data_IF_415212274449
#
_entry.id   IF_415212274449
#
_cell.length_a   1.000
_cell.length_b   1.000
_cell.length_c   1.000
_cell.angle_alpha   90.00
_cell.angle_beta   90.00
_cell.angle_gamma   90.00
#
_symmetry.space_group_name_H-M   'P 1'
#
loop_
_entity.id
_entity.type
_entity.pdbx_description
1 polymer ?
#
# COMPACT_ATOMS: atom_id res chain seq x y z
N UNK A 1 13.84 -3.53 16.47
CA UNK A 1 14.18 -5.28 16.18
C UNK A 1 14.56 -5.81 14.59
N UNK A 2 15.18 -5.62 14.00
CA UNK A 2 15.98 -5.66 12.29
C UNK A 2 15.52 -6.66 12.24
N UNK A 3 14.04 -6.38 10.81
CA UNK A 3 13.18 -8.09 10.72
C UNK A 3 14.35 -9.01 9.91
N UNK A 4 14.19 -10.15 10.01
CA UNK A 4 14.63 -11.13 9.31
C UNK A 4 14.91 -10.83 7.57
N UNK A 5 15.74 -11.15 7.11
CA UNK A 5 15.78 -10.99 5.55
C UNK A 5 14.65 -11.57 4.72
N UNK A 6 14.14 -12.79 5.14
CA UNK A 6 12.68 -13.96 4.61
C UNK A 6 11.40 -12.61 4.62
N UNK A 7 11.55 -11.66 5.58
CA UNK A 7 10.31 -10.74 5.98
C UNK A 7 10.41 -9.29 5.01
N UNK A 8 11.80 -8.86 4.27
CA UNK A 8 11.77 -8.26 3.48
C UNK A 8 11.34 -8.49 2.27
N UNK A 9 10.59 -7.57 1.38
CA UNK A 9 10.10 -8.01 0.18
C UNK A 9 11.40 -7.80 -1.31
N UNK A 10 11.61 -8.56 -2.30
CA UNK A 10 12.59 -8.71 -2.80
C UNK A 10 12.42 -7.07 -3.67
N UNK A 11 13.42 -6.67 -4.26
CA UNK A 11 13.43 -5.19 -4.63
C UNK A 11 12.52 -5.34 -6.37
N UNK A 12 11.46 -4.37 -6.71
CA UNK A 12 10.36 -4.35 -6.85
C UNK A 12 9.14 -3.77 -5.90
N UNK A 13 8.08 -3.79 -7.26
CA UNK A 13 6.69 -3.60 -6.83
C UNK A 13 6.31 -4.63 -5.72
N UNK A 14 5.08 -4.22 -4.68
CA UNK A 14 4.27 -5.21 -4.08
C UNK A 14 3.54 -5.36 -5.24
N UNK A 15 2.89 -6.80 -5.34
CA UNK A 15 1.82 -6.92 -6.20
C UNK A 15 0.81 -7.63 -5.55
N UNK A 16 -0.56 -7.59 -5.60
CA UNK A 16 -1.86 -8.23 -5.07
C UNK A 16 -2.54 -8.12 -5.94
N UNK A 17 -3.65 -9.11 -5.96
CA UNK A 17 -4.45 -9.83 -6.59
C UNK A 17 -5.78 -9.57 -5.98
N UNK A 18 -7.07 -8.48 -6.54
CA UNK A 18 -8.41 -8.63 -5.65
C UNK A 18 -9.51 -8.68 -6.73
N UNK A 19 -10.48 -10.10 -5.98
CA UNK A 19 -11.35 -9.96 -6.75
C UNK A 19 -12.43 -8.86 -7.51
N UNK A 20 -12.84 -9.04 -9.09
CA UNK A 20 -13.72 -7.93 -9.24
C UNK A 20 -14.27 -7.53 -8.42
N UNK A 21 -15.43 -8.46 -7.88
CA UNK A 21 -16.41 -8.54 -6.81
C UNK A 21 -16.30 -7.70 -5.70
N UNK A 22 -15.24 -7.46 -5.25
CA UNK A 22 -15.05 -6.71 -4.47
C UNK A 22 -15.22 -5.29 -3.96
N UNK A 23 -15.75 -4.63 -3.16
CA UNK A 23 -15.25 -3.27 -2.73
C UNK A 23 -14.37 -2.75 -2.15
N UNK A 24 -13.20 -1.95 -2.96
CA UNK A 24 -12.28 -2.10 -2.32
C UNK A 24 -12.16 -0.92 -1.45
N UNK A 25 -11.17 -0.71 -0.40
CA UNK A 25 -10.83 0.46 0.03
C UNK A 25 -9.61 0.94 0.48
N UNK A 26 -8.38 1.94 -0.01
CA UNK A 26 -6.98 2.12 0.56
C UNK A 26 -7.09 3.20 0.60
N UNK A 27 -6.07 3.33 1.77
CA UNK A 27 -5.78 4.35 2.72
C UNK A 27 -4.31 4.55 2.99
N UNK A 28 -3.48 5.48 3.44
CA UNK A 28 -1.47 5.59 3.58
C UNK A 28 -1.78 5.80 5.03
N UNK A 29 -0.30 5.93 5.61
CA UNK A 29 -0.03 6.50 6.66
C UNK A 29 1.24 6.85 6.45
N UNK A 30 1.98 7.99 7.16
CA UNK A 30 3.03 7.87 7.17
C UNK A 30 3.60 8.02 8.78
N UNK A 31 5.00 7.82 9.10
CA UNK A 31 5.64 7.75 9.95
C UNK A 31 6.98 8.63 10.10
N UNK A 32 7.61 9.12 9.18
CA UNK A 32 8.82 9.23 8.81
C UNK A 32 8.98 11.09 8.53
N UNK A 33 10.00 11.50 8.83
CA UNK A 33 10.49 12.54 8.43
C UNK A 33 10.62 13.03 6.69
N UNK A 34 11.28 11.76 6.23
CA UNK A 34 11.19 12.31 4.95
C UNK A 34 9.50 12.53 4.27
N UNK A 35 10.27 12.99 2.88
CA UNK A 35 8.63 12.69 2.40
C UNK A 35 8.81 11.24 1.66
N UNK A 36 7.53 10.57 1.72
CA UNK A 36 7.14 9.25 1.76
C UNK A 36 6.29 9.85 0.10
N UNK A 37 6.20 8.87 -0.81
CA UNK A 37 5.34 8.69 -1.87
C UNK A 37 4.89 7.22 -2.34
N UNK A 38 3.52 6.73 -2.54
CA UNK A 38 3.15 5.57 -2.74
C UNK A 38 2.81 5.79 -3.45
N UNK A 39 2.83 4.81 -4.80
CA UNK A 39 2.08 5.06 -6.18
C UNK A 39 1.76 3.24 -6.16
N UNK A 40 -0.07 3.26 -6.04
CA UNK A 40 -0.97 2.30 -6.05
C UNK A 40 -1.56 2.31 -7.45
N UNK A 41 -1.02 1.07 -8.52
CA UNK A 41 -1.66 1.45 -9.41
C UNK A 41 -2.43 -0.02 -10.18
N UNK A 42 -3.90 0.24 -10.28
CA UNK A 42 -4.51 -0.92 -11.49
C UNK A 42 -4.26 -1.00 -12.31
N UNK A 43 -3.19 -2.79 -12.77
CA UNK A 43 -2.70 -2.81 -13.80
C UNK A 43 -3.65 -3.07 -15.30
N UNK A 44 -3.42 -1.57 -15.93
CA UNK A 44 -3.98 -1.74 -17.51
C UNK A 44 -5.01 -0.20 -16.87
N UNK A 45 -5.30 0.30 -15.97
CA UNK A 45 -6.18 1.39 -15.64
C UNK A 45 -5.55 2.44 -15.20
N UNK A 46 -6.00 3.23 -13.65
CA UNK A 46 -5.47 4.12 -13.37
C UNK A 46 -4.18 3.69 -12.37
N UNK A 47 -3.96 4.99 -11.56
CA UNK A 47 -2.61 5.14 -10.88
C UNK A 47 -3.13 6.31 -9.81
N UNK A 48 -2.70 5.81 -8.28
CA UNK A 48 -3.15 6.40 -7.55
C UNK A 48 -1.66 7.20 -6.53
N UNK A 49 -1.89 8.37 -6.69
CA UNK A 49 -0.44 8.48 -5.84
C UNK A 49 -0.69 9.42 -3.94
N UNK A 50 -0.06 8.40 -3.25
CA UNK A 50 -0.18 8.98 -1.94
C UNK A 50 1.23 9.38 -1.70
N UNK A 51 0.61 10.79 -0.96
CA UNK A 51 2.45 10.97 -0.42
C UNK A 51 2.10 11.85 0.75
N UNK A 52 2.78 11.89 1.97
CA UNK A 52 2.76 12.44 3.12
C UNK A 52 3.95 12.88 4.01
N UNK A 53 4.37 12.69 4.56
CA UNK A 53 5.73 13.52 6.01
C UNK A 53 4.97 14.01 7.13
N UNK A 54 6.01 13.34 8.61
CA UNK A 54 5.84 13.48 9.12
C UNK A 54 5.28 12.32 10.32
N UNK A 55 5.27 12.33 11.58
CA UNK A 55 4.58 11.06 12.51
C UNK A 55 3.37 10.67 12.53
N UNK A 56 2.69 9.83 12.32
CA UNK A 56 1.39 9.45 12.60
C UNK A 56 0.68 10.21 11.68
N UNK A 57 0.50 10.42 10.46
CA UNK A 57 -0.01 11.49 9.60
C UNK A 57 -0.64 10.57 8.42
N UNK A 58 -2.16 10.63 8.23
CA UNK A 58 -2.36 10.25 6.53
C UNK A 58 -1.59 10.58 5.60
N UNK A 59 -1.46 9.87 4.33
CA UNK A 59 -1.14 10.18 3.30
C UNK A 59 -2.55 10.82 2.58
N UNK A 60 -2.08 11.98 1.81
CA UNK A 60 -3.13 12.35 0.96
C UNK A 60 -2.58 11.75 -0.82
N UNK A 61 -3.76 11.75 -1.35
CA UNK A 61 -3.54 11.59 -3.03
C UNK A 61 -3.53 12.70 -3.35
N UNK A 62 -2.93 12.61 -4.74
CA UNK A 62 -2.65 13.63 -5.38
C UNK A 62 -4.23 14.49 -6.17
N UNK A 63 -4.58 15.59 -5.24
CA UNK A 63 -6.26 15.91 -5.40
C UNK A 63 -6.41 16.37 -4.10
N UNK A 64 -6.17 16.04 -3.10
CA UNK A 64 -6.32 15.99 -1.51
C UNK A 64 -7.35 14.82 -0.61
N UNK A 65 -7.60 14.19 -1.54
CA UNK A 65 -8.76 12.72 -0.83
C UNK A 65 -7.32 11.84 0.54
N UNK A 66 -7.22 11.11 1.10
CA UNK A 66 -6.99 10.36 1.97
C UNK A 66 -7.29 8.91 1.82
N UNK A 67 -8.27 8.70 0.99
CA UNK A 67 -8.48 7.05 1.14
C UNK A 67 -8.96 7.38 -0.91
N UNK A 68 -8.75 6.17 -1.66
CA UNK A 68 -9.40 5.38 -2.61
C UNK A 68 -10.29 4.69 -2.17
N UNK A 69 -11.95 4.47 -2.80
CA UNK A 69 -12.85 3.91 -2.43
C UNK A 69 -13.12 3.34 -4.03
N UNK A 70 -13.24 2.19 -4.41
CA UNK A 70 -13.64 1.72 -5.51
C UNK A 70 -14.89 0.29 -5.39
N UNK A 71 -15.95 0.79 -5.88
CA UNK A 71 -17.35 0.20 -6.25
C UNK A 71 -16.90 -1.41 -6.71
N UNK A 72 -17.41 -2.61 -6.58
CA UNK A 72 -17.33 -3.85 -6.98
C UNK A 72 -17.78 -3.33 -8.97
N UNK A 73 -16.86 -4.44 -9.62
CA UNK A 73 -17.43 -4.59 -11.02
C UNK A 73 -17.76 -5.67 -11.11
N UNK A 74 -18.43 -5.41 -12.32
CA UNK A 74 -19.19 -6.94 -12.87
C UNK A 74 -18.10 -7.38 -13.65
N UNK A 75 -18.18 -9.00 -12.78
CA UNK A 75 -17.10 -9.41 -13.63
C UNK A 75 -17.33 -11.03 -12.56
N UNK A 76 -15.89 -11.49 -13.03
CA UNK A 76 -15.49 -13.05 -12.27
C UNK A 76 -14.13 -13.29 -11.90
N UNK A 77 -13.46 -12.18 -12.48
CA UNK A 77 -12.34 -11.77 -12.66
C UNK A 77 -11.37 -11.07 -11.33
N UNK A 78 -10.21 -10.86 -11.53
CA UNK A 78 -9.43 -10.51 -10.60
C UNK A 78 -8.65 -8.76 -10.72
N UNK A 79 -9.27 -7.68 -9.75
CA UNK A 79 -8.02 -6.29 -10.08
C UNK A 79 -6.93 -6.66 -9.27
N UNK A 80 -5.69 -6.69 -10.28
CA UNK A 80 -4.39 -6.71 -9.94
C UNK A 80 -3.79 -5.19 -9.51
N UNK A 81 -3.06 -5.05 -8.55
CA UNK A 81 -2.59 -4.07 -8.46
C UNK A 81 -0.95 -3.97 -7.89
N UNK A 82 -0.13 -3.05 -8.15
CA UNK A 82 1.37 -2.60 -8.00
C UNK A 82 1.46 -1.63 -7.38
N UNK A 83 2.12 -1.81 -6.26
CA UNK A 83 2.43 -1.16 -4.95
C UNK A 83 3.80 -0.75 -5.17
N UNK A 84 4.31 0.61 -5.09
CA UNK A 84 6.10 0.83 -5.25
C UNK A 84 6.04 2.04 -4.42
N UNK A 85 6.76 1.69 -3.32
CA UNK A 85 7.55 2.94 -2.47
C UNK A 85 8.98 3.71 -2.56
N UNK A 86 8.62 4.70 -2.25
CA UNK A 86 9.51 5.95 -2.52
C UNK A 86 9.70 6.75 -1.28
N UNK A 87 10.68 7.10 -1.14
CA UNK A 87 10.93 8.41 -0.33
C UNK A 87 11.94 9.67 -1.14
N UNK A 88 12.22 10.72 0.05
CA UNK A 88 12.84 11.60 -0.51
C UNK A 88 12.90 12.61 0.66
N UNK A 89 14.49 12.85 1.23
CA UNK A 89 14.60 14.06 2.03
C UNK A 89 14.60 14.78 1.53
N UNK A 90 14.31 15.61 0.66
CA UNK A 90 14.32 16.84 -0.30
C UNK A 90 12.81 17.52 -0.60
N UNK A 91 11.96 16.03 -1.21
CA UNK A 91 10.59 16.31 -1.68
C UNK A 91 10.61 16.76 -2.77
N UNK A 92 11.59 16.97 -3.81
CA UNK A 92 11.90 17.41 -5.16
C UNK A 92 11.53 15.82 -5.61
N UNK A 93 11.02 16.10 -7.07
CA UNK A 93 10.39 15.08 -7.89
C UNK A 93 11.49 14.54 -8.30
N UNK A 94 12.56 14.55 -8.42
CA UNK A 94 13.95 14.38 -9.35
C UNK A 94 14.98 13.60 -8.10
N UNK A 95 14.40 13.54 -6.77
CA UNK A 95 15.20 13.12 -5.62
C UNK A 95 14.21 11.63 -4.78
N UNK A 96 13.24 11.38 -5.66
CA UNK A 96 12.38 10.05 -5.11
C UNK A 96 13.69 9.01 -5.51
N UNK A 97 13.59 8.02 -4.36
CA UNK A 97 14.47 6.93 -4.47
C UNK A 97 13.79 5.73 -4.02
N UNK A 98 13.92 4.49 -3.89
CA UNK A 98 13.03 3.14 -3.40
C UNK A 98 13.38 2.69 -2.04
N UNK A 99 12.29 3.33 -1.67
CA UNK A 99 12.41 2.76 -0.42
C UNK A 99 12.44 0.92 0.45
N UNK A 100 12.43 0.35 0.80
CA UNK A 100 12.80 -0.92 1.34
C UNK A 100 11.39 -1.20 1.94
N UNK A 101 10.90 -2.51 1.18
CA UNK A 101 9.45 -2.95 1.82
C UNK A 101 9.51 -4.08 2.75
N UNK A 102 8.49 -4.33 3.40
CA UNK A 102 7.88 -5.61 4.33
C UNK A 102 6.82 -6.51 3.32
N UNK A 103 7.44 -7.49 2.98
CA UNK A 103 6.25 -8.88 2.88
C UNK A 103 5.08 -8.75 3.04
N UNK A 104 3.75 -8.38 2.32
CA UNK A 104 2.62 -8.25 2.78
C UNK A 104 1.94 -8.60 3.95
N UNK A 105 1.63 -8.06 4.94
CA UNK A 105 0.65 -8.87 6.51
C UNK A 105 -0.39 -9.09 5.95
N UNK A 106 -0.96 -10.52 5.17
CA UNK A 106 -2.44 -10.91 4.69
C UNK A 106 -3.49 -11.18 5.64
N UNK A 107 -4.08 -10.67 5.80
CA UNK A 107 -5.71 -11.17 6.59
C UNK A 107 -7.23 -11.22 6.43
N UNK A 108 -7.43 -12.60 6.41
CA UNK A 108 -8.96 -12.90 5.54
C UNK A 108 -10.03 -12.81 7.01
N UNK A 109 -11.11 -12.30 6.87
CA UNK A 109 -12.12 -12.94 7.45
C UNK A 109 -13.21 -13.69 6.79
N UNK A 110 -13.48 -14.78 7.76
CA UNK A 110 -14.64 -15.83 7.02
C UNK A 110 -16.28 -15.49 7.85
N UNK A 111 -17.02 -16.03 6.54
CA UNK A 111 -18.23 -16.27 7.61
C UNK A 111 -18.66 -17.47 8.24
N UNK A 112 -19.42 -18.31 8.61
CA UNK A 112 -20.08 -19.34 9.37
C UNK A 112 -19.43 -20.57 8.55
N UNK A 113 -19.55 -20.17 7.25
CA UNK A 113 -19.90 -21.66 6.38
C UNK A 113 -17.98 -21.67 5.29
N UNK A 114 -17.19 -20.69 6.07
CA UNK A 114 -15.87 -20.68 5.73
C UNK A 114 -15.68 -19.35 4.23
N UNK A 115 -16.57 -19.25 3.90
CA UNK A 115 -16.54 -17.91 2.90
C UNK A 115 -15.62 -16.77 3.04
N UNK A 116 -14.96 -16.42 2.45
CA UNK A 116 -14.19 -15.03 2.43
C UNK A 116 -15.06 -13.85 2.27
N UNK A 117 -15.02 -13.20 3.38
CA UNK A 117 -16.03 -11.52 3.40
C UNK A 117 -15.00 -10.47 3.44
N UNK A 118 -13.58 -10.87 3.93
CA UNK A 118 -12.96 -9.55 4.38
C UNK A 118 -11.48 -9.95 3.59
N UNK A 119 -10.95 -9.29 2.62
CA UNK A 119 -8.91 -9.59 2.58
C UNK A 119 -8.73 -8.14 3.03
N UNK A 120 -7.58 -8.25 3.42
CA UNK A 120 -6.84 -7.27 3.89
C UNK A 120 -5.31 -7.12 3.95
N UNK A 121 -4.65 -6.35 3.02
CA UNK A 121 -3.15 -6.23 3.17
C UNK A 121 -2.60 -5.25 3.79
N UNK A 122 -1.61 -5.32 4.51
CA UNK A 122 -0.93 -4.08 5.25
C UNK A 122 0.49 -4.19 4.56
N UNK A 123 1.04 -2.81 4.30
CA UNK A 123 2.29 -3.12 3.41
C UNK A 123 3.00 -2.07 3.51
N UNK A 124 4.36 -2.17 4.36
CA UNK A 124 4.93 -1.32 5.37
C UNK A 124 6.39 -1.09 4.65
N UNK A 125 7.05 0.14 4.83
CA UNK A 125 8.24 0.47 4.27
C UNK A 125 9.04 1.22 4.84
N UNK A 126 10.66 0.94 4.64
CA UNK A 126 11.39 1.35 5.35
C UNK A 126 12.23 2.64 4.11
N UNK A 127 12.78 4.20 4.85
CA UNK A 127 13.30 5.00 3.87
C UNK A 127 14.92 4.72 3.97
N UNK A 128 15.51 3.65 4.68
CA UNK A 128 16.74 3.35 4.68
C UNK A 128 17.64 4.33 6.14
N UNK A 129 16.69 4.59 6.68
CA UNK A 129 17.67 5.38 7.68
C UNK A 129 17.61 4.27 9.59
N UNK A 130 16.81 3.69 10.01
CA UNK A 130 16.49 3.01 11.16
C UNK A 130 16.36 1.86 11.07
N UNK A 131 15.89 1.47 9.84
CA UNK A 131 15.37 0.03 10.10
C UNK A 131 14.56 -0.58 10.91
N UNK A 132 13.15 0.56 11.03
CA UNK A 132 11.77 0.21 11.91
C UNK A 132 10.82 -0.08 11.11
N UNK A 133 11.03 -0.16 10.02
CA UNK A 133 9.91 -0.16 8.51
C UNK A 133 8.08 0.28 9.13
N UNK A 134 8.23 1.18 9.46
CA UNK A 134 7.02 2.19 9.46
C UNK A 134 6.95 3.33 8.59
N UNK A 135 7.91 3.62 8.02
CA UNK A 135 7.83 5.04 6.94
C UNK A 135 6.92 5.29 6.46
N UNK A 136 6.31 4.67 5.62
CA UNK A 136 4.75 4.38 4.75
C UNK A 136 4.43 3.48 4.74
N UNK A 137 3.11 2.99 4.97
CA UNK A 137 2.17 2.18 5.72
C UNK A 137 0.91 2.61 4.45
N UNK A 138 0.69 1.54 3.42
CA UNK A 138 -0.49 1.16 2.94
C UNK A 138 -1.42 -0.04 3.51
N UNK A 139 -2.51 0.54 3.60
CA UNK A 139 -3.51 -0.69 3.80
C UNK A 139 -4.65 -0.79 2.75
N UNK A 140 -4.71 -1.69 2.38
CA UNK A 140 -5.85 -2.04 1.39
C UNK A 140 -6.54 -3.55 1.86
N UNK A 141 -7.88 -2.81 1.39
CA UNK A 141 -9.04 -3.72 2.47
C UNK A 141 -9.97 -3.71 1.20
N UNK A 142 -10.45 -4.91 1.11
CA UNK A 142 -11.45 -5.61 -0.08
C UNK A 142 -12.92 -6.33 0.62
N UNK A 143 -13.77 -5.57 0.83
CA UNK A 143 -15.08 -6.76 1.25
C UNK A 143 -15.88 -7.18 0.05
N UNK A 144 -16.21 -8.42 0.21
CA UNK A 144 -16.53 -9.56 -0.78
C UNK A 144 -18.07 -10.29 -0.47
#
# INVERSE_FOLDING_TARGET
MQPSPNMIHPEGPVVISIPESAKIHIVGKTNADFRQRVTVEEIGKDKYIFEGSGEGKPMTLVGGSESVDLEPIKGTGFRTWKIDFQNSSSGAEDSFRMSKVLRPVYNTVYDADYKVRKMEWEIASEDNIDDDYNDAIITVSADI
#
